data_IF_566026576861
#
_entry.id   IF_566026576861
#
_cell.length_a   1.000
_cell.length_b   1.000
_cell.length_c   1.000
_cell.angle_alpha   90.00
_cell.angle_beta   90.00
_cell.angle_gamma   90.00
#
_symmetry.space_group_name_H-M   'P 1'
#
loop_
_entity.id
_entity.type
_entity.pdbx_description
1 polymer ?
#
# COMPACT_ATOMS: atom_id res chain seq x y z
N UNK A 1 1.93 -13.81 6.57
CA UNK A 1 1.50 -12.80 7.94
C UNK A 1 0.41 -13.57 8.26
N UNK A 2 0.02 -13.37 9.85
CA UNK A 2 -0.98 -13.35 10.78
C UNK A 2 -1.26 -12.48 11.82
N UNK A 3 -2.34 -12.58 12.72
CA UNK A 3 -2.34 -11.41 13.86
C UNK A 3 -1.35 -11.73 14.51
N UNK A 4 -1.09 -13.09 15.04
CA UNK A 4 0.17 -12.71 15.96
C UNK A 4 1.56 -11.75 15.52
N UNK A 5 1.72 -12.14 14.62
CA UNK A 5 3.16 -11.84 13.80
C UNK A 5 2.70 -9.99 13.60
N UNK A 6 1.67 -9.38 13.53
CA UNK A 6 1.47 -7.75 13.49
C UNK A 6 1.57 -7.47 15.04
N UNK A 7 0.79 -7.94 15.83
CA UNK A 7 0.36 -7.79 17.46
C UNK A 7 2.40 -7.62 17.67
N UNK A 8 3.09 -8.85 17.43
CA UNK A 8 4.49 -8.92 18.31
C UNK A 8 5.25 -8.23 17.42
N UNK A 9 5.02 -7.58 16.44
CA UNK A 9 5.84 -6.77 15.32
C UNK A 9 6.87 -5.77 15.66
N UNK A 10 6.66 -5.03 16.27
CA UNK A 10 6.94 -4.16 17.07
C UNK A 10 8.84 -4.17 17.92
N UNK A 11 8.12 -5.27 18.74
CA UNK A 11 9.43 -6.04 19.17
C UNK A 11 10.29 -7.15 18.70
N UNK A 12 9.37 -7.84 17.78
CA UNK A 12 10.55 -9.08 17.25
C UNK A 12 10.56 -9.08 15.94
N UNK A 13 10.30 -7.77 15.22
CA UNK A 13 10.95 -7.54 13.77
C UNK A 13 10.78 -5.69 13.48
N UNK A 14 11.36 -4.86 14.58
CA UNK A 14 11.39 -3.14 14.49
C UNK A 14 11.69 -2.77 13.46
N UNK A 15 12.33 -3.60 12.05
CA UNK A 15 12.67 -3.21 10.68
C UNK A 15 11.40 -3.42 10.24
N UNK A 16 10.43 -4.65 10.22
CA UNK A 16 9.38 -4.62 9.24
C UNK A 16 8.23 -3.24 9.60
N UNK A 17 6.95 -2.81 8.57
CA UNK A 17 5.90 -1.96 8.87
C UNK A 17 4.78 -3.04 8.16
N UNK A 18 4.26 -3.57 9.05
CA UNK A 18 3.09 -4.83 8.42
C UNK A 18 2.27 -4.11 8.07
N UNK A 19 1.37 -2.89 9.03
CA UNK A 19 0.13 -2.82 8.66
C UNK A 19 0.39 -1.19 8.67
N UNK A 20 -0.43 -0.44 8.20
CA UNK A 20 -0.62 1.47 7.68
C UNK A 20 -0.40 1.90 9.24
N UNK A 21 -0.61 1.70 10.11
CA UNK A 21 0.05 2.23 11.47
C UNK A 21 1.22 1.37 12.26
N UNK A 22 1.95 0.87 11.65
CA UNK A 22 2.96 -0.33 12.10
C UNK A 22 2.66 -1.56 12.98
N UNK A 23 1.63 -1.62 13.49
CA UNK A 23 0.61 -2.17 14.06
C UNK A 23 -0.77 -2.01 14.54
N UNK A 24 -1.70 -3.09 15.20
CA UNK A 24 -2.96 -2.37 15.34
C UNK A 24 -3.02 -1.49 16.18
N UNK A 25 -2.02 -0.97 16.95
CA UNK A 25 -2.17 0.26 17.99
C UNK A 25 -2.20 1.43 17.00
N UNK A 26 -2.08 1.42 15.69
CA UNK A 26 -1.67 2.18 14.74
C UNK A 26 -0.77 3.71 15.38
N UNK A 27 0.32 2.96 15.99
CA UNK A 27 0.82 4.41 16.92
C UNK A 27 2.10 4.92 15.89
N UNK A 28 2.50 4.45 14.65
CA UNK A 28 2.86 4.78 13.92
C UNK A 28 4.57 5.49 14.29
N UNK A 29 5.13 4.33 15.18
CA UNK A 29 6.51 4.76 15.79
C UNK A 29 7.17 3.95 15.33
N UNK A 30 8.36 3.73 15.32
CA UNK A 30 9.43 2.97 15.02
C UNK A 30 10.49 3.37 16.75
N UNK A 31 11.00 1.80 16.78
CA UNK A 31 11.61 1.55 17.99
C UNK A 31 12.72 1.81 17.56
N UNK A 32 13.60 1.95 16.29
CA UNK A 32 14.58 1.72 15.18
C UNK A 32 15.22 2.94 16.05
N UNK A 33 17.04 2.90 16.58
CA UNK A 33 17.61 4.08 16.91
C UNK A 33 18.99 4.56 16.13
N UNK A 34 19.15 3.59 15.31
CA UNK A 34 20.27 3.96 14.22
C UNK A 34 20.28 4.85 13.44
N UNK A 35 19.13 5.47 13.35
CA UNK A 35 19.24 7.19 13.07
C UNK A 35 18.82 8.04 14.16
N UNK A 36 19.49 9.07 14.60
CA UNK A 36 19.77 9.47 15.45
C UNK A 36 19.76 11.10 15.94
N UNK A 37 19.21 11.86 16.61
CA UNK A 37 20.41 13.33 16.67
C UNK A 37 21.77 13.57 15.94
N UNK A 38 22.81 12.48 16.52
CA UNK A 38 23.60 12.85 15.88
C UNK A 38 24.61 12.58 14.74
N UNK A 39 23.23 11.85 13.87
CA UNK A 39 23.89 11.31 12.38
C UNK A 39 22.94 11.91 11.89
N UNK A 40 21.83 12.31 12.12
CA UNK A 40 20.58 12.69 11.04
C UNK A 40 21.36 13.38 9.94
N UNK A 41 22.48 14.22 9.91
CA UNK A 41 22.55 15.40 9.46
C UNK A 41 23.16 14.10 7.96
N UNK A 42 23.75 13.17 8.15
CA UNK A 42 24.52 11.99 7.14
C UNK A 42 23.55 11.20 6.53
N UNK A 43 22.36 11.66 6.53
CA UNK A 43 21.47 10.57 5.80
C UNK A 43 21.69 11.29 4.47
N UNK A 44 21.99 10.29 3.23
CA UNK A 44 21.53 10.82 1.94
C UNK A 44 20.47 9.65 1.14
N UNK A 45 20.46 9.62 -0.13
CA UNK A 45 19.70 9.23 -0.72
C UNK A 45 20.08 8.05 -0.77
N UNK A 46 18.93 6.83 -0.22
CA UNK A 46 19.79 5.35 -0.99
C UNK A 46 19.48 4.87 -2.40
N UNK A 47 18.04 5.37 -2.86
CA UNK A 47 17.32 5.10 -4.02
C UNK A 47 16.39 5.64 -4.24
N UNK A 48 15.54 5.50 -5.27
CA UNK A 48 14.35 6.39 -5.61
C UNK A 48 13.59 5.39 -6.85
N UNK A 49 13.10 5.35 -7.13
CA UNK A 49 12.01 4.33 -7.94
C UNK A 49 10.40 5.73 -8.09
N UNK A 50 10.32 6.11 -9.45
CA UNK A 50 9.30 6.48 -10.10
C UNK A 50 7.69 5.03 -10.42
N UNK A 51 7.09 5.40 -9.46
CA UNK A 51 5.57 4.44 -9.05
C UNK A 51 4.74 5.66 -9.57
N UNK A 52 4.45 6.48 -10.70
CA UNK A 52 3.59 6.96 -11.03
C UNK A 52 3.60 8.27 -12.08
N UNK A 53 2.31 9.24 -12.42
CA UNK A 53 2.81 10.30 -13.00
C UNK A 53 2.08 11.55 -12.48
N UNK A 54 2.35 12.88 -12.89
CA UNK A 54 1.96 13.90 -12.21
C UNK A 54 0.21 14.23 -12.10
N UNK A 55 -0.67 13.38 -12.20
CA UNK A 55 -2.05 13.62 -12.36
C UNK A 55 -2.22 12.85 -11.43
N UNK A 56 -1.85 12.21 -10.20
CA UNK A 56 -2.28 11.69 -9.22
C UNK A 56 -1.49 11.82 -8.18
N UNK A 57 -2.27 11.43 -7.01
CA UNK A 57 -1.68 11.84 -5.42
C UNK A 57 -1.50 10.29 -4.88
N UNK A 58 -0.74 9.93 -4.46
CA UNK A 58 0.11 9.27 -3.15
C UNK A 58 0.09 9.65 -2.10
N UNK A 59 -0.75 9.21 -1.46
CA UNK A 59 -0.75 9.11 -0.06
C UNK A 59 -0.94 7.59 1.13
N UNK A 60 -0.30 6.73 0.43
CA UNK A 60 -0.01 5.54 1.10
C UNK A 60 1.20 5.21 1.64
N UNK A 61 0.76 4.34 2.98
CA UNK A 61 2.29 4.23 3.79
C UNK A 61 2.75 2.85 3.48
N UNK A 62 4.18 2.98 2.76
CA UNK A 62 4.58 1.85 2.68
C UNK A 62 5.07 0.65 3.43
N UNK A 63 4.21 -0.54 3.05
CA UNK A 63 4.35 -1.51 3.87
C UNK A 63 5.34 -2.21 3.58
N UNK A 64 6.63 -2.69 4.77
CA UNK A 64 7.34 -3.66 4.67
C UNK A 64 7.07 -4.99 5.54
N UNK A 65 7.53 -5.75 4.57
CA UNK A 65 7.45 -7.48 5.28
C UNK A 65 8.10 -8.01 4.19
N UNK A 66 8.89 -8.71 5.43
CA UNK A 66 10.15 -9.99 4.93
C UNK A 66 11.31 -9.41 3.50
N UNK A 67 11.24 -7.99 3.80
CA UNK A 67 12.92 -7.23 2.69
C UNK A 67 11.39 -6.62 1.67
N UNK A 68 10.63 -7.06 1.30
CA UNK A 68 9.63 -6.25 0.17
C UNK A 68 8.83 -5.44 0.61
N UNK A 69 9.06 -3.98 0.08
CA UNK A 69 8.05 -2.86 -0.23
C UNK A 69 6.93 -3.07 -0.80
N UNK A 70 5.68 -2.95 -0.56
CA UNK A 70 4.30 -2.88 -1.05
C UNK A 70 4.11 -1.63 -0.88
N UNK A 71 3.84 -0.83 -2.28
CA UNK A 71 3.34 0.63 -2.26
C UNK A 71 2.15 0.40 -3.41
N UNK A 72 1.09 1.27 -3.20
CA UNK A 72 0.36 1.59 -4.37
C UNK A 72 0.56 3.52 -4.83
N UNK A 73 0.12 3.08 -6.34
CA UNK A 73 0.06 4.82 -6.65
C UNK A 73 -1.64 5.24 -7.00
N UNK A 74 -1.62 6.59 -7.30
CA UNK A 74 -2.61 6.73 -7.04
C UNK A 74 -4.19 6.41 -7.95
N UNK A 75 -3.91 5.59 -8.62
CA UNK A 75 -4.39 4.47 -9.93
C UNK A 75 -4.60 3.40 -8.87
N UNK A 76 -4.59 3.22 -7.91
CA UNK A 76 -4.44 1.29 -7.60
C UNK A 76 -3.17 0.30 -8.08
N UNK A 77 -2.34 0.71 -8.60
CA UNK A 77 -1.55 0.36 -9.22
C UNK A 77 -0.57 -0.55 -7.88
N UNK A 78 -0.59 -1.18 -7.67
CA UNK A 78 0.45 -2.28 -6.41
C UNK A 78 1.83 -2.50 -7.30
N UNK A 79 2.89 -2.33 -6.77
CA UNK A 79 4.38 -2.38 -6.66
C UNK A 79 4.63 -3.06 -5.59
N UNK A 80 5.48 -3.84 -5.80
CA UNK A 80 6.51 -5.38 -4.69
C UNK A 80 7.75 -4.49 -5.51
N UNK A 81 8.33 -3.95 -4.56
CA UNK A 81 9.70 -3.54 -4.35
C UNK A 81 10.82 -3.76 -3.74
N UNK A 82 11.64 -4.65 -3.74
CA UNK A 82 13.12 -4.66 -3.05
C UNK A 82 13.15 -4.03 -1.87
N UNK A 83 13.34 -3.30 -0.82
CA UNK A 83 13.45 -2.50 0.10
C UNK A 83 14.09 -1.74 0.91
N UNK A 84 15.73 -2.94 0.32
CA UNK A 84 16.65 -2.69 -0.48
C UNK A 84 17.32 -1.52 -1.37
N UNK A 85 17.17 -1.75 -2.11
CA UNK A 85 17.46 -1.15 -3.87
C UNK A 85 16.76 -0.46 -4.60
N UNK A 86 15.41 -0.44 -4.06
CA UNK A 86 14.10 -0.17 -4.78
C UNK A 86 13.88 -0.92 -6.28
N UNK A 87 14.55 -2.31 -6.58
CA UNK A 87 13.99 -3.11 -7.73
C UNK A 87 12.67 -3.37 -7.70
N UNK A 88 12.20 -3.54 -8.60
CA UNK A 88 10.86 -3.90 -8.77
C UNK A 88 10.75 -5.32 -8.89
N UNK A 89 10.20 -6.29 -8.10
CA UNK A 89 9.55 -7.41 -8.33
C UNK A 89 8.52 -8.41 -9.09
N UNK A 90 7.69 -7.17 -8.64
CA UNK A 90 6.19 -7.28 -9.76
C UNK A 90 5.65 -6.21 -9.46
N UNK A 91 4.76 -6.20 -10.45
CA UNK A 91 3.60 -4.95 -10.53
C UNK A 91 2.12 -5.33 -10.98
N UNK A 92 1.61 -5.16 -10.14
CA UNK A 92 0.05 -5.57 -10.68
C UNK A 92 -1.01 -4.22 -10.95
N UNK A 93 -1.56 -3.98 -12.16
CA UNK A 93 -2.31 -2.85 -12.94
C UNK A 93 -3.72 -3.47 -12.67
N UNK A 94 -4.70 -2.35 -11.95
CA UNK A 94 -6.38 -3.05 -12.03
C UNK A 94 -6.72 -2.30 -12.95
N UNK A 95 -6.08 -1.81 -14.26
CA UNK A 95 -6.82 -1.52 -15.00
C UNK A 95 -8.08 -0.49 -14.92
N UNK A 96 -7.81 0.67 -13.90
CA UNK A 96 -8.91 1.43 -13.68
C UNK A 96 -9.00 2.04 -14.76
N UNK A 97 -10.45 2.02 -14.88
CA UNK A 97 -10.97 3.01 -15.83
C UNK A 97 -10.70 4.31 -15.60
N UNK A 98 -9.74 5.10 -16.44
CA UNK A 98 -9.11 6.42 -16.30
C UNK A 98 -10.58 8.14 -16.14
N UNK A 99 -11.89 7.36 -16.75
CA UNK A 99 -12.56 8.69 -17.45
C UNK A 99 -13.42 8.44 -15.63
N UNK A 100 -13.11 7.39 -14.93
CA UNK A 100 -13.79 7.93 -13.15
C UNK A 100 -13.31 9.17 -12.33
N UNK A 101 -11.60 9.69 -12.58
CA UNK A 101 -11.73 10.95 -12.51
C UNK A 101 -12.25 11.92 -12.58
N UNK A 102 -13.09 12.38 -13.55
CA UNK A 102 -13.66 13.26 -13.74
C UNK A 102 -15.54 13.07 -13.26
N UNK A 103 -15.39 12.10 -12.47
CA UNK A 103 -17.14 11.41 -11.85
C UNK A 103 -16.96 11.18 -9.88
N UNK A 104 -15.18 11.13 -9.74
CA UNK A 104 -14.97 10.36 -8.31
C UNK A 104 -15.06 11.83 -8.01
N UNK A 105 -15.07 11.84 -6.33
CA UNK A 105 -15.00 13.22 -5.22
C UNK A 105 -13.53 13.34 -5.62
N UNK A 106 -13.37 14.54 -4.92
CA UNK A 106 -11.40 15.09 -4.99
C UNK A 106 -10.31 15.39 -5.05
N UNK A 107 -10.55 15.87 -7.15
CA UNK A 107 -9.84 15.60 -7.60
C UNK A 107 -8.83 14.56 -8.11
N UNK A 108 -7.86 14.64 -8.45
CA UNK A 108 -7.00 13.55 -8.94
C UNK A 108 -7.00 12.48 -8.48
N UNK A 109 -7.20 10.95 -9.31
CA UNK A 109 -6.74 10.02 -8.71
C UNK A 109 -6.21 9.66 -7.20
N UNK A 110 -6.45 8.89 -6.48
CA UNK A 110 -5.70 8.97 -5.18
C UNK A 110 -5.80 7.36 -4.25
N UNK A 111 -5.14 7.05 -3.68
CA UNK A 111 -4.74 5.57 -3.05
C UNK A 111 -4.28 6.28 -1.74
N UNK A 112 -3.77 5.25 -0.73
CA UNK A 112 -4.03 5.49 0.87
C UNK A 112 -3.23 4.32 0.95
N UNK A 113 -2.94 3.07 -0.02
CA UNK A 113 -1.61 1.80 0.25
C UNK A 113 -3.01 0.94 0.48
N UNK A 114 -1.91 -0.30 0.99
CA UNK A 114 -2.69 -1.82 0.52
C UNK A 114 -2.44 -2.26 1.89
N UNK A 115 -3.16 -3.43 1.86
CA UNK A 115 -3.22 -4.65 3.31
C UNK A 115 -2.30 -5.80 2.57
N UNK A 116 -1.48 -6.26 3.57
CA UNK A 116 -0.36 -7.70 3.09
C UNK A 116 -1.38 -8.06 4.77
N UNK A 117 -1.75 -9.21 4.21
CA UNK A 117 -2.41 -10.52 5.19
C UNK A 117 -2.61 -11.92 4.15
N UNK A 118 -2.17 -13.17 5.23
CA UNK A 118 -1.96 -14.10 4.35
C UNK A 118 -1.54 -14.78 3.72
N UNK A 119 -0.25 -13.91 3.13
CA UNK A 119 -0.11 -14.29 1.52
C UNK A 119 -0.43 -13.39 0.52
N UNK A 120 -1.47 -12.59 0.80
CA UNK A 120 -1.90 -11.94 -0.21
C UNK A 120 -1.37 -10.65 -0.06
N UNK A 121 -2.07 -9.37 -1.05
CA UNK A 121 -1.66 -7.84 -0.72
C UNK A 121 -3.44 -7.05 -1.16
N UNK A 122 -3.47 -6.35 -0.92
CA UNK A 122 -4.86 -6.32 -0.61
C UNK A 122 -5.50 -4.56 -1.18
N UNK A 123 -5.63 -4.32 -2.06
CA UNK A 123 -6.03 -2.85 -2.38
C UNK A 123 -7.70 -2.63 -2.89
N UNK A 124 -8.22 -1.10 -2.27
CA UNK A 124 -9.33 -0.49 -2.76
C UNK A 124 -9.29 0.14 -3.98
N UNK A 125 -10.16 -0.01 -5.33
CA UNK A 125 -9.71 0.76 -6.03
C UNK A 125 -10.49 2.07 -6.69
N UNK A 126 -9.95 2.89 -7.36
CA UNK A 126 -10.61 3.92 -7.71
C UNK A 126 -11.98 3.74 -8.33
N UNK A 127 -11.99 3.22 -9.23
CA UNK A 127 -13.31 2.79 -9.33
C UNK A 127 -14.41 2.10 -8.45
N UNK A 128 -14.22 1.29 -7.25
CA UNK A 128 -14.50 1.57 -6.11
C UNK A 128 -15.02 -0.42 -6.18
N UNK A 129 -13.52 -0.92 -6.90
CA UNK A 129 -13.30 -2.77 -6.69
C UNK A 129 -12.56 -2.64 -5.48
N UNK A 130 -12.70 -3.87 -4.65
CA UNK A 130 -11.35 -4.41 -3.91
C UNK A 130 -11.12 -5.81 -4.31
N UNK A 131 -9.97 -5.82 -4.55
CA UNK A 131 -8.85 -7.00 -5.63
C UNK A 131 -7.72 -7.59 -4.56
N UNK A 132 -7.44 -8.92 -4.62
CA UNK A 132 -6.54 -9.19 -4.20
C UNK A 132 -5.35 -9.96 -4.95
N UNK A 133 -4.27 -10.11 -4.44
CA UNK A 133 -3.39 -10.42 -5.42
C UNK A 133 -2.33 -11.38 -4.94
N UNK A 134 -1.55 -12.70 -4.85
CA UNK A 134 -0.56 -13.05 -4.57
C UNK A 134 0.45 -12.32 -4.19
N UNK A 135 1.14 -12.50 -2.95
CA UNK A 135 1.89 -11.31 -2.68
C UNK A 135 3.57 -11.38 -3.02
N UNK A 136 3.44 -12.70 -3.16
CA UNK A 136 4.87 -12.94 -4.02
C UNK A 136 5.25 -12.90 -5.62
N UNK A 137 3.74 -13.10 -6.42
CA UNK A 137 3.77 -12.90 -8.03
C UNK A 137 3.47 -12.15 -8.46
N UNK A 138 2.47 -11.28 -7.46
CA UNK A 138 1.36 -9.64 -8.07
C UNK A 138 0.22 -10.45 -8.86
N UNK A 139 0.40 -12.24 -9.12
CA UNK A 139 -1.10 -12.60 -10.01
C UNK A 139 -2.22 -12.43 -9.36
N UNK A 140 -3.00 -11.65 -9.89
CA UNK A 140 -4.75 -11.62 -8.85
C UNK A 140 -5.15 -12.67 -8.78
N UNK A 141 -5.80 -12.92 -7.68
CA UNK A 141 -6.55 -13.79 -6.67
C UNK A 141 -7.75 -13.62 -7.17
N UNK A 142 -8.52 -12.77 -6.98
CA UNK A 142 -10.33 -12.06 -7.20
C UNK A 142 -9.72 -10.62 -6.94
N UNK A 143 -10.77 -10.14 -7.74
CA UNK A 143 -11.53 -8.88 -7.87
C UNK A 143 -13.09 -8.89 -7.93
N UNK A 144 -13.62 -7.63 -6.91
CA UNK A 144 -14.81 -7.87 -6.37
C UNK A 144 -15.25 -6.58 -6.33
N UNK A 145 -16.37 -6.09 -7.04
CA UNK A 145 -17.41 -5.61 -7.27
C UNK A 145 -17.35 -4.47 -6.00
N UNK A 146 -17.45 -3.92 -5.40
CA UNK A 146 -18.08 -3.60 -3.75
C UNK A 146 -19.48 -2.65 -3.76
N UNK A 147 -19.77 -2.17 -4.82
CA UNK A 147 -20.82 -1.44 -5.15
C UNK A 147 -22.71 -2.43 -4.98
N UNK A 148 -22.81 -1.52 -4.31
CA UNK A 148 -24.29 -1.79 -4.09
C UNK A 148 -25.18 -1.55 -5.30
N UNK A 149 -26.09 -2.35 -6.25
CA UNK A 149 -26.69 -2.69 -7.54
C UNK A 149 -27.67 -1.49 -7.66
N UNK A 150 -28.53 -0.57 -7.08
CA UNK A 150 -29.10 0.42 -7.25
C UNK A 150 -28.76 1.59 -6.82
N UNK A 151 -29.06 2.51 -7.88
CA UNK A 151 -28.97 3.73 -7.75
C UNK A 151 -28.80 4.88 -7.21
N UNK A 152 -27.47 4.62 -6.39
CA UNK A 152 -26.96 5.09 -5.17
C UNK A 152 -25.22 6.09 -5.86
N UNK A 153 -25.09 6.00 -7.23
CA UNK A 153 -23.93 6.66 -7.75
C UNK A 153 -22.58 6.01 -8.01
N UNK A 154 -21.73 6.55 -8.23
CA UNK A 154 -20.61 6.08 -8.38
C UNK A 154 -19.95 6.22 -7.10
N UNK A 155 -19.32 4.96 -6.62
CA UNK A 155 -18.44 4.92 -5.71
C UNK A 155 -17.06 4.62 -5.88
N UNK A 156 -15.69 5.02 -5.06
CA UNK A 156 -14.56 4.89 -5.00
C UNK A 156 -13.84 4.43 -3.58
N UNK A 157 -13.34 3.78 -3.55
CA UNK A 157 -12.06 3.08 -2.63
C UNK A 157 -11.03 3.94 -2.81
N UNK A 158 -10.66 5.06 -1.75
CA UNK A 158 -9.50 5.58 -1.50
C UNK A 158 -8.20 5.46 -0.35
N UNK A 159 -9.36 4.59 0.71
CA UNK A 159 -8.23 4.25 1.87
C UNK A 159 -7.89 2.98 1.82
N UNK A 160 -6.85 3.31 2.92
CA UNK A 160 -6.04 1.27 2.13
C UNK A 160 -6.94 0.64 3.78
N UNK A 161 -6.95 -0.54 2.79
CA UNK A 161 -8.09 -1.79 3.01
C UNK A 161 -6.84 -2.40 4.98
N UNK A 162 -7.72 -3.00 5.69
CA UNK A 162 -7.02 -2.87 7.07
C UNK A 162 -7.32 -4.51 7.29
N UNK A 163 -6.36 -5.46 7.39
CA UNK A 163 -6.88 -6.52 8.12
C UNK A 163 -7.12 -6.84 9.26
N UNK A 164 -7.80 -7.78 10.15
CA UNK A 164 -7.94 -7.33 11.42
C UNK A 164 -8.73 -8.78 11.72
#
# INVERSE_FOLDING_TARGET
>A
MNDQRIIDAQRNEPGSWLTYGQTYKEQRFSELTQINRSNIAELNLAWSKPIGDYNMRMQGTPLVVDGVMYVSNGWSVIYALNATNGEEIWRHDPEVDRSYAALACCGPAHNRGVAVYDGKVFVGTFDGRLIAVDANTGKELWDIDTWIPEGLGRFNITGAPRAA
#
